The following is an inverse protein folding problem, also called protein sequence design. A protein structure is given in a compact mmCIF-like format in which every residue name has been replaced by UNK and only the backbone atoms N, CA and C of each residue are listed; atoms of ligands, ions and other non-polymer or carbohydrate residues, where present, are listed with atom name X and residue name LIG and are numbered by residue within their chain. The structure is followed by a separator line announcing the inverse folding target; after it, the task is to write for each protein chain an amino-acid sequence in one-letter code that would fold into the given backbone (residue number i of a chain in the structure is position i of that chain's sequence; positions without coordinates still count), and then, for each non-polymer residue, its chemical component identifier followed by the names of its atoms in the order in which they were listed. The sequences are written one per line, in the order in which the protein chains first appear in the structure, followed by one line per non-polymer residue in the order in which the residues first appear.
data_IF_795202086301
#
_entry.id   IF_795202086301
#
_cell.length_a   1.000
_cell.length_b   1.000
_cell.length_c   1.000
_cell.angle_alpha   90.00
_cell.angle_beta   90.00
_cell.angle_gamma   90.00
#
_symmetry.space_group_name_H-M   'P 1'
#
loop_
_entity.id
_entity.type
_entity.pdbx_description
1 polymer ?
#
# COMPACT_ATOMS: atom_id res chain seq x y z
N UNK A 1 8.58 13.96 51.66
CA UNK A 1 9.22 13.08 50.20
C UNK A 1 8.47 12.36 49.76
N UNK A 2 7.75 12.87 48.43
CA UNK A 2 6.42 11.85 47.70
C UNK A 2 7.57 10.36 47.31
N UNK A 3 6.79 9.46 47.61
CA UNK A 3 7.77 8.35 47.39
C UNK A 3 6.74 7.93 45.87
N UNK A 4 7.33 8.49 45.02
CA UNK A 4 6.98 8.07 43.30
C UNK A 4 6.62 6.64 43.49
N UNK A 5 5.62 5.78 43.35
CA UNK A 5 4.98 4.38 42.98
C UNK A 5 5.83 4.05 41.51
N UNK A 6 6.67 2.90 41.94
CA UNK A 6 7.15 2.50 40.39
C UNK A 6 6.60 1.66 39.29
N UNK A 7 6.34 2.09 38.25
CA UNK A 7 5.52 2.33 37.64
C UNK A 7 5.39 0.49 37.27
N UNK A 8 4.19 0.12 36.86
CA UNK A 8 4.19 -1.63 36.84
C UNK A 8 3.80 -1.94 34.89
N UNK A 9 3.90 -2.79 34.45
CA UNK A 9 3.58 -3.14 32.78
C UNK A 9 1.78 -2.96 33.24
N UNK A 10 1.49 -2.63 31.98
CA UNK A 10 -0.22 -3.07 32.05
C UNK A 10 -0.50 -3.86 31.34
N UNK A 11 0.42 -5.06 30.68
CA UNK A 11 -0.25 -6.27 29.95
C UNK A 11 -0.27 -7.28 31.05
N UNK A 12 0.95 -7.11 32.07
CA UNK A 12 1.22 -8.46 32.72
C UNK A 12 1.65 -7.97 34.71
N UNK A 13 1.78 -6.92 34.90
CA UNK A 13 1.41 -6.43 35.60
C UNK A 13 2.87 -6.21 36.78
N UNK A 14 3.91 -6.54 36.10
CA UNK A 14 5.29 -6.78 36.55
C UNK A 14 5.73 -5.06 37.00
N UNK A 15 6.17 -4.91 38.08
CA UNK A 15 7.12 -3.98 38.49
C UNK A 15 8.14 -3.52 37.40
N UNK A 16 8.43 -2.18 37.13
CA UNK A 16 9.53 -2.11 36.05
C UNK A 16 10.80 -1.80 37.17
N UNK A 17 12.40 -2.14 36.86
CA UNK A 17 13.71 -2.03 37.32
C UNK A 17 14.18 -0.63 37.26
N UNK A 18 14.48 0.15 38.47
CA UNK A 18 15.02 1.18 38.33
C UNK A 18 16.67 0.89 37.81
N UNK A 19 17.08 1.87 36.64
CA UNK A 19 18.13 1.75 36.24
C UNK A 19 18.86 2.83 36.74
N UNK A 20 20.24 2.70 36.69
CA UNK A 20 21.31 3.83 36.88
C UNK A 20 21.32 4.54 35.80
N UNK A 21 21.39 5.59 35.36
CA UNK A 21 21.40 6.62 34.26
C UNK A 21 22.66 7.40 34.30
N UNK A 22 23.57 7.80 33.64
CA UNK A 22 24.41 8.53 33.67
C UNK A 22 24.34 9.68 33.73
N UNK A 23 25.17 10.39 34.30
CA UNK A 23 25.26 11.87 35.49
C UNK A 23 24.30 13.06 34.12
N UNK A 24 25.56 12.98 33.13
CA UNK A 24 24.50 13.87 31.84
C UNK A 24 23.25 13.74 31.55
N UNK A 25 22.64 12.52 31.55
CA UNK A 25 21.10 12.36 31.45
C UNK A 25 20.13 12.72 32.35
N UNK A 26 20.78 12.78 33.78
CA UNK A 26 20.51 13.11 35.10
C UNK A 26 19.47 14.73 35.11
N UNK A 27 20.46 15.62 34.23
CA UNK A 27 19.85 17.02 34.41
C UNK A 27 18.94 17.17 33.00
N UNK A 28 18.44 16.51 32.30
CA UNK A 28 17.40 16.63 31.34
C UNK A 28 16.19 16.07 31.98
N UNK A 29 14.98 16.71 32.45
CA UNK A 29 14.08 16.06 33.64
C UNK A 29 13.14 15.29 32.85
N UNK A 30 12.50 15.58 31.32
CA UNK A 30 11.55 15.08 30.86
C UNK A 30 12.38 13.73 29.99
N UNK A 31 13.79 13.25 29.60
CA UNK A 31 14.24 12.21 29.48
C UNK A 31 14.71 11.15 30.54
N UNK A 32 15.45 11.58 31.94
CA UNK A 32 15.59 11.47 32.78
C UNK A 32 14.72 10.69 33.38
N UNK A 33 13.42 11.14 33.62
CA UNK A 33 12.71 10.46 33.77
C UNK A 33 11.78 9.31 33.62
N UNK A 34 12.16 9.31 31.81
CA UNK A 34 11.55 8.16 31.26
C UNK A 34 12.51 6.95 31.17
N UNK A 35 13.62 7.34 31.26
CA UNK A 35 14.44 6.68 31.10
C UNK A 35 14.82 5.31 32.14
N UNK A 36 14.44 6.34 33.55
CA UNK A 36 14.68 5.89 35.06
C UNK A 36 14.06 4.31 35.17
N UNK A 37 13.66 4.25 34.80
CA UNK A 37 12.48 2.92 34.55
C UNK A 37 12.48 1.88 33.58
N UNK A 38 12.68 0.33 33.70
CA UNK A 38 12.68 -0.35 32.21
C UNK A 38 12.18 -1.32 32.91
N UNK A 39 10.87 -1.96 31.70
CA UNK A 39 10.14 -3.09 31.99
C UNK A 39 11.24 -4.49 31.79
N UNK A 40 10.55 -5.55 32.84
CA UNK A 40 11.77 -6.69 33.15
C UNK A 40 10.55 -8.09 32.11
N UNK A 41 9.13 -7.53 31.55
CA UNK A 41 9.03 -7.82 30.25
C UNK A 41 8.92 -8.17 29.51
N UNK A 42 8.63 -9.37 28.40
CA UNK A 42 8.67 -9.23 27.13
C UNK A 42 7.28 -8.93 25.99
N UNK A 43 6.62 -8.86 27.27
CA UNK A 43 4.90 -8.36 26.48
C UNK A 43 4.82 -6.77 26.32
N UNK A 44 5.39 -5.74 27.12
CA UNK A 44 5.91 -4.74 27.05
C UNK A 44 6.87 -4.29 25.71
N UNK A 45 7.60 -4.84 25.25
CA UNK A 45 8.15 -5.07 23.96
C UNK A 45 7.83 -5.43 23.12
N UNK A 46 6.71 -6.21 22.77
CA UNK A 46 6.20 -6.92 21.56
C UNK A 46 5.03 -6.14 21.67
N UNK A 47 4.33 -5.44 22.45
CA UNK A 47 3.31 -4.40 22.69
C UNK A 47 4.16 -3.17 21.83
N UNK A 48 4.95 -2.60 21.69
CA UNK A 48 5.47 -1.57 21.24
C UNK A 48 6.24 -2.28 20.06
N UNK A 49 6.50 -3.02 19.40
CA UNK A 49 7.27 -3.69 18.15
C UNK A 49 6.37 -3.97 17.41
N UNK A 50 5.06 -4.91 17.95
CA UNK A 50 3.32 -4.48 17.21
C UNK A 50 3.41 -3.33 16.94
N UNK A 51 2.72 -2.29 17.81
CA UNK A 51 2.83 -0.64 17.37
C UNK A 51 3.19 -0.07 16.03
N UNK A 52 4.76 -0.56 16.58
CA UNK A 52 5.21 0.34 15.77
C UNK A 52 5.37 -0.36 13.68
N UNK A 53 5.26 -1.57 14.02
CA UNK A 53 5.78 -2.47 12.94
C UNK A 53 3.53 -1.91 11.87
N UNK A 54 2.45 -1.87 12.89
CA UNK A 54 1.15 -1.55 12.51
C UNK A 54 1.38 0.02 11.83
N UNK A 55 2.33 0.63 12.38
CA UNK A 55 2.83 2.01 11.99
C UNK A 55 3.07 1.98 10.99
N UNK A 56 4.56 1.71 10.80
CA UNK A 56 5.18 1.58 9.49
C UNK A 56 4.28 1.00 8.36
N UNK A 57 2.84 0.21 8.51
CA UNK A 57 2.62 -0.54 7.45
C UNK A 57 1.16 0.37 7.35
N UNK A 58 0.89 1.19 7.99
CA UNK A 58 -0.06 2.22 7.76
C UNK A 58 0.73 3.48 6.96
N UNK A 59 1.94 3.80 7.05
CA UNK A 59 2.73 4.75 6.67
C UNK A 59 3.45 4.46 4.94
N UNK A 60 3.49 2.88 5.14
CA UNK A 60 3.73 2.66 3.43
C UNK A 60 2.58 2.92 2.86
N UNK A 61 1.73 2.29 2.97
CA UNK A 61 0.35 2.23 2.47
C UNK A 61 -0.57 3.31 2.01
N UNK A 62 -0.28 4.50 2.92
CA UNK A 62 -0.65 5.65 2.16
C UNK A 62 0.47 6.08 1.47
N UNK A 63 1.75 6.51 1.70
CA UNK A 63 2.52 6.17 0.86
C UNK A 63 2.13 5.91 -0.47
N UNK A 64 2.31 4.72 -0.52
CA UNK A 64 1.73 4.29 -1.98
C UNK A 64 0.63 4.20 -2.38
N UNK A 65 -0.67 4.87 -1.93
CA UNK A 65 -1.73 5.09 -2.66
C UNK A 65 -2.02 6.92 -3.00
N UNK A 66 -0.93 7.09 -2.19
CA UNK A 66 -0.44 8.86 -3.08
C UNK A 66 0.02 8.64 -4.24
N UNK A 67 1.13 7.96 -4.47
CA UNK A 67 1.89 7.46 -5.97
C UNK A 67 1.11 7.03 -6.64
N UNK A 68 0.46 5.92 -6.33
CA UNK A 68 -0.57 5.67 -7.30
C UNK A 68 -2.30 6.92 -7.88
N UNK A 69 -2.49 7.44 -6.81
CA UNK A 69 -3.25 8.71 -6.98
C UNK A 69 -2.25 9.89 -8.17
N UNK A 70 -1.08 10.02 -8.07
CA UNK A 70 -0.47 10.54 -8.72
C UNK A 70 -0.27 10.16 -10.20
N UNK A 71 -0.01 8.85 -10.54
CA UNK A 71 0.11 8.21 -11.57
C UNK A 71 -1.54 8.32 -12.29
N UNK A 72 -2.78 8.30 -11.41
CA UNK A 72 -3.97 8.39 -11.78
C UNK A 72 -4.07 10.28 -13.00
N UNK A 73 -3.45 10.93 -11.79
CA UNK A 73 -3.74 12.51 -12.07
C UNK A 73 -2.52 12.59 -13.88
N UNK A 74 -1.73 11.83 -13.75
CA UNK A 74 -0.65 12.28 -15.28
C UNK A 74 -1.37 11.25 -16.03
N UNK A 75 -2.26 9.97 -16.19
CA UNK A 75 -2.25 8.89 -17.08
C UNK A 75 -3.99 9.75 -18.33
N UNK A 76 -4.49 11.08 -17.81
CA UNK A 76 -5.12 11.33 -18.94
C UNK A 76 -6.20 10.67 -18.33
N UNK A 77 -6.54 9.78 -17.96
CA UNK A 77 -7.82 8.97 -17.59
C UNK A 77 -8.93 9.68 -17.07
N UNK A 78 -9.77 9.99 -18.20
CA UNK A 78 -11.24 10.92 -17.23
C UNK A 78 -11.94 9.89 -16.20
N UNK A 79 -12.60 10.41 -15.20
CA UNK A 79 -13.25 10.22 -13.81
C UNK A 79 -14.00 8.83 -14.31
N UNK A 80 -14.74 9.30 -15.68
CA UNK A 80 -15.71 7.92 -16.40
C UNK A 80 -15.13 6.65 -16.41
N UNK A 81 -13.52 6.91 -17.23
CA UNK A 81 -12.70 5.66 -17.50
C UNK A 81 -12.15 5.02 -16.12
N UNK A 82 -11.64 6.13 -15.58
CA UNK A 82 -11.18 5.07 -13.89
C UNK A 82 -12.12 4.31 -13.39
N UNK A 83 -13.70 4.62 -13.86
CA UNK A 83 -14.73 3.45 -13.30
C UNK A 83 -14.26 2.36 -14.40
N UNK A 84 -13.73 1.69 -15.52
CA UNK A 84 -13.90 0.55 -16.49
C UNK A 84 -12.48 -0.05 -16.06
N UNK A 85 -13.32 -0.96 -14.90
CA UNK A 85 -12.43 -2.04 -14.49
C UNK A 85 -12.65 -3.29 -15.70
N UNK A 86 -11.28 -4.50 -15.81
CA UNK A 86 -11.72 -5.62 -16.17
C UNK A 86 -12.63 -6.70 -15.47
N UNK A 87 -12.73 -6.63 -14.18
CA UNK A 87 -13.76 -6.70 -13.53
C UNK A 87 -15.12 -6.72 -13.52
N UNK A 88 -15.58 -5.02 -13.87
CA UNK A 88 -16.76 -4.87 -14.65
C UNK A 88 -16.94 -5.37 -15.96
N UNK A 89 -15.97 -5.82 -16.84
CA UNK A 89 -16.41 -5.50 -17.53
C UNK A 89 -17.38 -7.38 -18.09
N UNK A 90 -18.42 -7.00 -19.03
CA UNK A 90 -19.68 -8.28 -18.87
C UNK A 90 -19.49 -8.94 -20.50
N UNK A 91 -18.97 -9.82 -20.65
CA UNK A 91 -18.60 -10.48 -21.70
C UNK A 91 -19.74 -11.23 -22.50
N UNK A 92 -20.16 -10.42 -23.55
CA UNK A 92 -21.80 -10.89 -24.33
C UNK A 92 -21.11 -12.33 -25.11
N UNK A 93 -20.41 -12.32 -25.64
CA UNK A 93 -19.80 -13.10 -26.99
C UNK A 93 -18.77 -14.39 -25.90
N UNK A 94 -18.14 -15.21 -27.19
CA UNK A 94 -17.13 -15.84 -26.29
C UNK A 94 -15.86 -15.29 -26.81
N UNK A 95 -15.85 -14.77 -27.88
CA UNK A 95 -14.45 -13.78 -28.53
C UNK A 95 -14.54 -12.58 -27.35
N UNK A 96 -15.70 -12.19 -27.07
CA UNK A 96 -15.16 -11.30 -25.56
C UNK A 96 -14.30 -11.57 -24.52
N UNK A 97 -15.12 -12.77 -24.49
CA UNK A 97 -14.05 -13.65 -23.11
C UNK A 97 -12.99 -14.23 -22.91
N UNK A 98 -12.49 -14.58 -24.21
CA UNK A 98 -11.46 -14.54 -24.66
C UNK A 98 -10.54 -13.49 -24.94
N UNK A 99 -10.65 -12.43 -25.50
CA UNK A 99 -10.21 -10.98 -25.47
C UNK A 99 -10.20 -10.64 -24.25
N UNK A 100 -10.96 -10.82 -23.06
CA UNK A 100 -10.81 -10.23 -21.62
C UNK A 100 -9.83 -10.97 -20.97
N UNK A 101 -9.72 -12.89 -20.82
CA UNK A 101 -8.90 -13.55 -20.46
C UNK A 101 -7.85 -13.15 -21.06
N UNK A 102 -7.29 -13.18 -22.23
CA UNK A 102 -5.83 -12.48 -22.93
C UNK A 102 -5.63 -11.14 -22.12
N UNK A 103 -6.49 -10.17 -21.95
CA UNK A 103 -6.27 -9.13 -21.09
C UNK A 103 -5.66 -9.18 -19.60
N UNK A 104 -6.49 -10.15 -19.47
CA UNK A 104 -6.00 -10.58 -17.97
C UNK A 104 -4.67 -11.28 -17.78
N UNK A 105 -4.46 -11.96 -18.70
CA UNK A 105 -2.89 -13.27 -18.58
C UNK A 105 -2.09 -11.81 -19.09
N UNK A 106 -2.21 -10.48 -19.79
CA UNK A 106 -1.62 -9.54 -20.28
C UNK A 106 -1.00 -8.63 -19.17
N UNK A 107 -1.72 -8.60 -18.37
CA UNK A 107 -2.12 -7.18 -17.20
C UNK A 107 -1.23 -8.34 -16.23
N UNK A 108 -0.84 -9.83 -16.19
CA UNK A 108 -0.21 -10.10 -15.02
C UNK A 108 1.04 -10.44 -15.12
N UNK A 109 1.29 -10.53 -16.67
CA UNK A 109 2.76 -10.88 -17.48
C UNK A 109 3.37 -9.73 -17.78
N UNK A 110 2.60 -8.65 -17.95
CA UNK A 110 3.08 -6.77 -18.22
C UNK A 110 4.55 -6.99 -17.86
N UNK A 111 5.29 -7.32 -16.62
CA UNK A 111 6.55 -6.92 -16.53
C UNK A 111 7.53 -7.85 -17.30
N UNK A 112 7.17 -8.99 -17.38
CA UNK A 112 8.20 -9.81 -18.71
C UNK A 112 7.85 -9.72 -19.81
N UNK A 113 6.38 -9.48 -20.10
CA UNK A 113 6.29 -8.83 -21.87
C UNK A 113 7.05 -7.27 -22.18
N UNK A 114 7.31 -6.68 -21.29
CA UNK A 114 7.68 -5.54 -21.20
C UNK A 114 9.11 -5.57 -21.81
N UNK A 115 9.98 -6.72 -21.22
CA UNK A 115 11.45 -7.01 -21.63
C UNK A 115 11.27 -7.61 -23.34
N UNK A 116 10.19 -8.06 -23.62
CA UNK A 116 10.12 -9.00 -25.04
C UNK A 116 9.96 -7.81 -25.86
N UNK A 117 10.00 -7.83 -27.28
CA UNK A 117 9.91 -6.45 -28.42
C UNK A 117 8.36 -6.45 -28.53
N UNK A 118 7.70 -7.19 -28.66
CA UNK A 118 6.39 -7.07 -28.79
C UNK A 118 5.53 -7.39 -27.39
N UNK A 119 4.99 -5.93 -26.38
CA UNK A 119 4.61 -5.95 -25.77
C UNK A 119 3.06 -4.68 -25.76
N UNK A 120 2.67 -5.35 -27.02
CA UNK A 120 1.10 -4.78 -26.99
C UNK A 120 -0.06 -5.26 -27.53
N UNK A 121 -1.12 -5.07 -27.26
CA UNK A 121 -2.37 -5.46 -27.98
C UNK A 121 -2.90 -4.42 -28.71
N UNK A 122 -3.72 -4.80 -29.71
CA UNK A 122 -4.71 -4.54 -30.95
C UNK A 122 -6.36 -4.81 -30.36
N UNK A 123 -7.34 -4.16 -30.29
CA UNK A 123 -8.50 -4.41 -30.18
C UNK A 123 -9.36 -3.71 -31.20
N UNK A 124 -10.34 -4.53 -32.24
CA UNK A 124 -11.02 -4.23 -33.77
C UNK A 124 -12.08 -4.97 -32.98
N UNK A 125 -12.75 -4.40 -33.74
CA UNK A 125 -14.38 -4.95 -34.18
C UNK A 125 -15.41 -3.88 -33.91
N UNK A 126 -17.48 -4.13 -34.09
CA UNK A 126 -17.88 -3.13 -34.64
C UNK A 126 -18.00 -2.24 -33.09
N UNK A 127 -18.48 -0.91 -33.51
CA UNK A 127 -18.68 -0.16 -32.53
C UNK A 127 -19.37 -0.68 -31.27
N UNK A 128 -19.41 0.27 -29.83
CA UNK A 128 -20.21 -0.07 -28.92
C UNK A 128 -20.09 -1.97 -28.30
N UNK A 129 -18.87 -2.58 -28.73
CA UNK A 129 -18.34 -3.68 -28.13
C UNK A 129 -17.53 -3.90 -27.07
N UNK A 130 -17.15 -2.61 -26.64
CA UNK A 130 -16.69 -2.63 -25.05
C UNK A 130 -15.25 -2.11 -25.34
N UNK A 131 -14.67 -1.99 -26.54
CA UNK A 131 -13.40 -2.07 -26.54
C UNK A 131 -12.31 -1.01 -25.81
N UNK A 132 -13.21 0.36 -26.13
CA UNK A 132 -12.51 1.43 -24.85
C UNK A 132 -12.74 1.48 -23.47
N UNK A 133 -13.40 0.03 -23.38
CA UNK A 133 -14.00 -0.52 -21.28
C UNK A 133 -12.18 -1.25 -21.44
N UNK A 134 -12.21 -2.40 -22.40
CA UNK A 134 -11.21 -3.23 -22.22
C UNK A 134 -9.75 -2.07 -22.12
N UNK A 135 -9.70 -1.71 -23.07
CA UNK A 135 -8.19 -0.91 -22.73
C UNK A 135 -8.34 0.01 -21.93
N UNK A 136 -9.19 1.10 -21.27
CA UNK A 136 -9.32 1.63 -20.02
C UNK A 136 -9.23 0.54 -18.59
N UNK A 137 -9.56 -0.51 -18.56
CA UNK A 137 -9.45 -1.54 -17.82
C UNK A 137 -8.40 -2.10 -17.67
N UNK A 138 -7.51 -2.38 -18.76
CA UNK A 138 -5.77 -2.77 -18.87
C UNK A 138 -5.25 -1.40 -17.83
N UNK A 139 -5.54 -0.34 -18.67
CA UNK A 139 -4.92 1.42 -17.69
C UNK A 139 -4.53 1.17 -16.68
N UNK A 140 -6.30 0.98 -15.99
CA UNK A 140 -6.16 0.95 -14.49
C UNK A 140 -5.62 -0.63 -14.20
N UNK A 141 -5.48 -1.71 -14.58
CA UNK A 141 -4.81 -2.69 -13.45
C UNK A 141 -3.29 -2.23 -13.92
N UNK A 142 -2.87 -1.67 -14.41
CA UNK A 142 -1.23 -1.18 -14.52
C UNK A 142 -0.73 -0.59 -13.56
N UNK A 143 -1.90 0.58 -13.72
CA UNK A 143 -1.57 2.20 -12.64
C UNK A 143 -2.02 1.51 -11.54
N UNK A 144 -2.89 0.38 -10.90
CA UNK A 144 -2.41 -0.07 -9.85
C UNK A 144 -1.44 -0.82 -9.21
N UNK A 145 -0.64 -1.63 -10.12
CA UNK A 145 0.64 -2.16 -10.05
C UNK A 145 1.52 -0.81 -9.88
N UNK A 146 1.44 0.25 -10.09
CA UNK A 146 2.71 1.59 -10.21
C UNK A 146 2.98 1.65 -11.27
N UNK A 147 2.42 1.16 -12.44
CA UNK A 147 3.15 1.51 -13.87
C UNK A 147 2.46 2.56 -14.78
N UNK A 148 3.28 3.73 -15.08
CA UNK A 148 2.20 4.52 -15.89
C UNK A 148 1.99 4.30 -16.83
N UNK A 149 1.00 5.03 -17.07
CA UNK A 149 0.20 4.75 -18.30
C UNK A 149 -0.74 6.09 -18.64
N UNK A 150 -0.45 6.08 -19.92
CA UNK A 150 -0.98 7.23 -20.65
C UNK A 150 -2.54 6.93 -21.62
N UNK A 151 -3.36 7.44 -21.14
CA UNK A 151 -4.77 7.47 -21.94
C UNK A 151 -4.90 8.54 -23.08
N UNK A 152 -4.79 8.34 -24.83
CA UNK A 152 -4.92 9.32 -26.03
C UNK A 152 -6.14 8.94 -26.38
N UNK A 153 -7.13 9.78 -26.59
CA UNK A 153 -8.21 9.74 -27.35
C UNK A 153 -7.88 10.03 -28.86
N UNK A 154 -7.76 9.52 -30.03
CA UNK A 154 -7.62 9.72 -31.19
C UNK A 154 -8.96 10.22 -31.85
#
# INVERSE_FOLDING_TARGET
MEVKAVPVCIYCGKPFIEQKLPEYLLHLPTIGEKLRYVPQCDCYREALQKEETERKGKEEKELLLKQIEELYSRSRLTPRFRRRTLESFFPRSEKQKEALALLLEYVNSFNDAREKELNGFYLYGAPGRGKTHLAAGVANELLKQGIPCVYVKT
#
